data_IF_094748737451
#
_entry.id   IF_094748737451
#
_cell.length_a   1.000
_cell.length_b   1.000
_cell.length_c   1.000
_cell.angle_alpha   90.00
_cell.angle_beta   90.00
_cell.angle_gamma   90.00
#
_symmetry.space_group_name_H-M   'P 1'
#
loop_
_entity.id
_entity.type
_entity.pdbx_description
1 polymer ?
#
# COMPACT_ATOMS: atom_id res chain seq x y z
N UNK A 1 -31.42 10.89 -28.83
CA UNK A 1 -29.91 10.78 -28.30
C UNK A 1 -29.45 10.69 -27.11
N UNK A 2 -29.94 12.21 -26.14
CA UNK A 2 -29.35 12.63 -25.25
C UNK A 2 -30.16 11.71 -23.96
N UNK A 3 -31.41 11.62 -23.93
CA UNK A 3 -32.61 10.75 -23.12
C UNK A 3 -31.93 9.17 -23.33
N UNK A 4 -31.23 8.64 -24.13
CA UNK A 4 -30.83 7.51 -23.61
C UNK A 4 -29.51 7.17 -23.49
N UNK A 5 -28.20 8.01 -23.30
CA UNK A 5 -27.11 8.36 -22.49
C UNK A 5 -27.33 8.61 -21.25
N UNK A 6 -28.39 9.38 -20.79
CA UNK A 6 -29.17 9.86 -19.29
C UNK A 6 -29.40 8.25 -18.81
N UNK A 7 -30.20 7.17 -19.68
CA UNK A 7 -30.79 6.43 -19.28
C UNK A 7 -29.45 5.70 -18.49
N UNK A 8 -28.65 5.07 -19.65
CA UNK A 8 -27.40 4.20 -19.03
C UNK A 8 -26.87 4.74 -18.15
N UNK A 9 -26.65 5.99 -17.63
CA UNK A 9 -25.70 6.53 -16.53
C UNK A 9 -26.81 6.26 -15.15
N UNK A 10 -27.64 6.02 -15.10
CA UNK A 10 -29.00 5.91 -14.07
C UNK A 10 -28.39 4.48 -13.89
N UNK A 11 -29.03 3.59 -15.10
CA UNK A 11 -28.57 2.10 -14.71
C UNK A 11 -27.18 1.82 -13.90
N UNK A 12 -26.20 2.24 -14.81
CA UNK A 12 -24.77 2.17 -14.30
C UNK A 12 -24.59 2.63 -12.82
N UNK A 13 -24.79 3.81 -12.43
CA UNK A 13 -25.27 4.06 -10.89
C UNK A 13 -25.80 3.42 -10.16
N UNK A 14 -27.02 3.08 -10.71
CA UNK A 14 -28.02 1.96 -9.82
C UNK A 14 -27.25 0.17 -9.53
N UNK A 15 -26.52 -0.02 -10.66
CA UNK A 15 -26.42 -1.40 -10.56
C UNK A 15 -24.88 -1.78 -10.91
N UNK A 16 -24.14 -0.94 -10.57
CA UNK A 16 -22.58 -0.62 -10.83
C UNK A 16 -21.35 -1.84 -9.85
N UNK A 17 -22.44 -2.54 -9.00
CA UNK A 17 -21.73 -3.77 -8.06
C UNK A 17 -22.00 -4.92 -8.91
N UNK A 18 -22.93 -5.18 -9.58
CA UNK A 18 -23.66 -5.94 -10.33
C UNK A 18 -22.99 -6.92 -11.39
N UNK A 19 -21.81 -7.82 -11.10
CA UNK A 19 -21.17 -8.11 -12.51
C UNK A 19 -22.03 -8.29 -14.11
N UNK A 20 -22.94 -9.04 -14.26
CA UNK A 20 -23.75 -9.25 -15.03
C UNK A 20 -24.19 -7.90 -15.76
N UNK A 21 -24.81 -7.32 -15.01
CA UNK A 21 -25.26 -5.99 -15.55
C UNK A 21 -24.32 -5.00 -15.65
N UNK A 22 -23.61 -4.58 -15.25
CA UNK A 22 -22.25 -3.82 -15.65
C UNK A 22 -21.72 -4.17 -17.22
N UNK A 23 -21.82 -5.61 -17.57
CA UNK A 23 -21.08 -6.30 -18.71
C UNK A 23 -22.45 -6.18 -19.84
N UNK A 24 -23.80 -5.87 -19.72
CA UNK A 24 -24.85 -5.66 -19.98
C UNK A 24 -25.19 -4.24 -20.91
N UNK A 25 -24.76 -3.28 -20.06
CA UNK A 25 -24.63 -1.86 -19.83
C UNK A 25 -23.33 -1.72 -20.43
N UNK A 26 -22.18 -2.21 -20.12
CA UNK A 26 -20.84 -1.52 -21.21
C UNK A 26 -21.48 -2.32 -22.72
N UNK A 27 -21.54 -3.51 -22.75
CA UNK A 27 -22.32 -3.60 -24.15
C UNK A 27 -23.50 -3.14 -25.07
N UNK A 28 -24.47 -2.62 -24.53
CA UNK A 28 -25.25 -1.35 -24.56
C UNK A 28 -24.59 -0.38 -24.83
N UNK A 29 -23.67 0.15 -24.05
CA UNK A 29 -22.83 1.66 -24.49
C UNK A 29 -22.58 1.55 -25.87
N UNK A 30 -21.53 0.35 -26.09
CA UNK A 30 -20.94 -0.04 -27.24
C UNK A 30 -21.72 0.22 -28.71
N UNK A 31 -22.66 -0.78 -28.52
CA UNK A 31 -24.03 -0.85 -29.37
C UNK A 31 -24.18 0.63 -29.98
N UNK A 32 -24.45 1.13 -28.87
CA UNK A 32 -25.18 2.69 -29.17
C UNK A 32 -24.22 3.80 -29.66
N UNK A 33 -22.78 3.48 -29.25
CA UNK A 33 -21.84 4.58 -29.92
C UNK A 33 -21.57 5.18 -28.43
N UNK A 34 -21.73 5.12 -27.47
CA UNK A 34 -21.46 6.08 -26.44
C UNK A 34 -20.39 5.97 -25.57
N UNK A 35 -19.45 4.64 -25.58
CA UNK A 35 -18.27 4.56 -25.50
C UNK A 35 -17.11 5.90 -25.35
N UNK A 36 -17.52 7.00 -26.41
CA UNK A 36 -16.43 7.90 -26.90
C UNK A 36 -17.21 9.28 -25.72
N UNK A 37 -17.98 9.11 -24.84
CA UNK A 37 -18.59 9.89 -23.62
C UNK A 37 -16.95 9.85 -22.91
N UNK A 38 -16.81 10.75 -22.05
CA UNK A 38 -15.39 10.30 -21.04
C UNK A 38 -16.90 9.99 -19.63
N UNK A 39 -17.53 10.70 -19.23
CA UNK A 39 -18.26 10.44 -18.02
C UNK A 39 -19.36 9.06 -18.07
N UNK A 40 -19.39 9.00 -19.15
CA UNK A 40 -20.00 7.25 -19.04
C UNK A 40 -19.03 6.16 -18.72
N UNK A 41 -17.44 6.85 -19.24
CA UNK A 41 -16.12 5.37 -19.73
C UNK A 41 -15.64 5.70 -18.09
N UNK A 42 -15.98 7.39 -17.70
CA UNK A 42 -15.36 6.70 -16.42
C UNK A 42 -16.22 6.11 -15.38
N UNK A 43 -17.17 6.24 -15.35
CA UNK A 43 -18.28 5.76 -14.09
C UNK A 43 -18.01 4.05 -15.04
N UNK A 44 -17.91 3.44 -16.08
CA UNK A 44 -17.79 2.12 -16.51
C UNK A 44 -16.46 1.54 -15.74
N UNK A 45 -15.36 2.71 -15.75
CA UNK A 45 -14.14 2.39 -15.65
C UNK A 45 -14.63 1.48 -13.76
N UNK A 46 -14.64 2.58 -13.36
CA UNK A 46 -15.39 2.63 -11.83
C UNK A 46 -15.28 1.53 -11.33
N UNK A 47 -16.83 0.96 -12.36
CA UNK A 47 -17.63 -0.08 -11.86
C UNK A 47 -16.65 -1.32 -12.22
N UNK A 48 -15.86 -1.33 -13.33
CA UNK A 48 -15.11 -2.53 -13.20
C UNK A 48 -13.81 -3.03 -12.39
N UNK A 49 -13.27 -1.64 -11.68
CA UNK A 49 -12.41 -1.28 -10.90
C UNK A 49 -13.06 -1.53 -9.26
N UNK A 50 -14.39 -1.66 -8.63
CA UNK A 50 -14.59 -1.96 -8.18
C UNK A 50 -15.24 -3.70 -8.03
N UNK A 51 -15.18 -3.91 -8.87
CA UNK A 51 -15.47 -5.17 -9.70
C UNK A 51 -14.54 -6.59 -9.55
N UNK A 52 -13.15 -5.49 -9.33
CA UNK A 52 -11.92 -6.47 -9.67
C UNK A 52 -11.67 -6.87 -10.93
N UNK A 53 -12.22 -6.45 -12.00
CA UNK A 53 -12.56 -6.96 -13.75
C UNK A 53 -11.34 -6.08 -14.24
N UNK A 54 -9.68 -6.59 -14.52
CA UNK A 54 -8.66 -6.01 -14.78
C UNK A 54 -8.82 -5.98 -16.48
N UNK A 55 -9.26 -6.88 -16.60
CA UNK A 55 -9.31 -6.87 -18.66
C UNK A 55 -10.27 -5.97 -19.10
N UNK A 56 -11.35 -6.20 -18.35
CA UNK A 56 -12.46 -5.12 -18.87
C UNK A 56 -12.75 -3.62 -18.49
N UNK A 57 -12.03 -3.51 -17.42
CA UNK A 57 -11.52 -2.14 -16.88
C UNK A 57 -10.56 -1.47 -18.06
N UNK A 58 -9.36 -2.54 -18.02
CA UNK A 58 -8.42 -1.72 -19.41
C UNK A 58 -8.72 -1.70 -20.50
N UNK A 59 -10.00 -2.76 -21.29
CA UNK A 59 -10.87 -2.23 -22.40
C UNK A 59 -11.38 -1.36 -22.36
N UNK A 60 -12.46 -0.80 -20.95
CA UNK A 60 -12.62 0.48 -21.29
C UNK A 60 -11.88 1.65 -21.19
N UNK A 61 -10.61 1.81 -20.72
CA UNK A 61 -9.85 2.51 -20.70
C UNK A 61 -9.14 2.96 -21.80
N UNK A 62 -8.69 2.12 -22.94
CA UNK A 62 -8.37 2.09 -24.51
C UNK A 62 -9.38 2.73 -25.02
N UNK A 63 -10.85 2.82 -24.77
CA UNK A 63 -11.78 3.50 -25.72
C UNK A 63 -11.99 5.14 -25.42
N UNK A 64 -11.28 5.40 -24.46
CA UNK A 64 -11.16 6.82 -23.45
C UNK A 64 -10.36 7.51 -24.67
N UNK A 65 -10.80 8.33 -25.64
CA UNK A 65 -9.83 9.42 -26.04
C UNK A 65 -9.04 10.26 -25.55
N UNK A 66 -8.94 10.46 -24.53
CA UNK A 66 -8.26 10.94 -23.32
C UNK A 66 -8.15 11.29 -21.78
N UNK A 67 -7.45 9.82 -21.64
CA UNK A 67 -8.02 9.61 -19.85
C UNK A 67 -7.79 10.41 -19.21
N UNK A 68 -7.93 10.65 -17.97
CA UNK A 68 -7.80 11.73 -17.19
C UNK A 68 -6.70 11.27 -15.94
N UNK A 69 -6.23 11.74 -15.30
CA UNK A 69 -5.57 11.49 -14.01
C UNK A 69 -6.07 9.98 -13.41
N UNK A 70 -7.38 10.73 -13.22
CA UNK A 70 -8.47 9.91 -12.19
C UNK A 70 -8.53 8.40 -13.04
N UNK A 71 -8.95 8.44 -14.29
CA UNK A 71 -8.87 7.25 -15.05
C UNK A 71 -7.57 6.45 -14.49
N UNK A 72 -6.48 6.85 -14.39
CA UNK A 72 -5.08 6.51 -14.52
C UNK A 72 -4.99 5.78 -13.15
N UNK A 73 -5.38 6.74 -11.95
CA UNK A 73 -4.95 5.85 -10.68
C UNK A 73 -6.28 5.28 -10.41
N UNK A 74 -7.33 5.11 -11.01
CA UNK A 74 -8.20 3.95 -10.95
C UNK A 74 -7.73 2.36 -11.53
N UNK A 75 -6.84 2.47 -12.48
CA UNK A 75 -6.59 1.39 -13.13
C UNK A 75 -5.36 0.94 -12.11
N UNK A 76 -4.22 1.93 -11.70
CA UNK A 76 -3.30 1.99 -10.72
C UNK A 76 -4.13 0.92 -9.50
N UNK A 77 -4.77 1.76 -9.07
CA UNK A 77 -4.83 1.15 -7.81
C UNK A 77 -6.20 -0.76 -7.71
N UNK A 78 -6.74 -0.54 -9.10
CA UNK A 78 -7.24 -1.55 -9.05
C UNK A 78 -5.85 -3.36 -9.53
N UNK A 79 -5.11 -2.70 -10.24
CA UNK A 79 -3.73 -3.59 -10.28
C UNK A 79 -3.05 -3.91 -9.03
N UNK A 80 -2.79 -2.97 -8.39
CA UNK A 80 -2.46 -2.89 -6.95
C UNK A 80 -3.31 -3.98 -5.84
N UNK A 81 -4.67 -3.54 -6.02
CA UNK A 81 -5.39 -4.83 -5.19
C UNK A 81 -5.47 -6.41 -6.09
N UNK A 82 -5.63 -6.37 -7.16
CA UNK A 82 -5.62 -7.85 -7.75
C UNK A 82 -3.79 -8.31 -7.49
N UNK A 83 -2.99 -7.73 -6.95
CA UNK A 83 -1.36 -8.31 -7.06
C UNK A 83 -1.09 -8.34 -8.39
N UNK A 84 -1.03 -7.00 -8.71
CA UNK A 84 -0.39 -7.01 -10.47
C UNK A 84 0.46 -5.50 -10.23
N UNK A 85 1.46 -5.54 -9.21
CA UNK A 85 2.64 -4.77 -9.16
C UNK A 85 3.06 -3.69 -10.30
N UNK A 86 3.51 -4.86 -11.26
CA UNK A 86 4.29 -4.28 -12.18
C UNK A 86 3.15 -3.36 -13.08
N UNK A 87 2.08 -4.09 -13.29
CA UNK A 87 1.16 -3.92 -14.35
C UNK A 87 0.62 -2.13 -13.72
N UNK A 88 0.99 -2.37 -12.38
CA UNK A 88 0.24 -0.62 -11.83
C UNK A 88 1.36 0.61 -12.23
N UNK A 89 2.68 -0.21 -12.12
CA UNK A 89 3.69 0.62 -12.25
C UNK A 89 4.08 1.10 -13.99
N UNK A 90 3.57 -0.01 -14.94
CA UNK A 90 3.30 0.35 -16.30
C UNK A 90 2.71 1.48 -16.83
N UNK A 91 1.21 1.29 -15.83
CA UNK A 91 -0.12 2.50 -16.05
C UNK A 91 0.43 3.57 -15.37
N UNK A 92 0.95 3.69 -14.73
CA UNK A 92 1.69 5.00 -14.31
C UNK A 92 2.63 5.68 -14.93
N UNK A 93 3.49 4.88 -15.37
CA UNK A 93 4.31 5.43 -17.13
C UNK A 93 3.99 5.91 -18.01
N UNK A 94 2.82 5.04 -18.28
CA UNK A 94 1.99 5.88 -19.49
C UNK A 94 1.31 7.07 -19.29
N UNK A 95 0.57 7.11 -17.54
CA UNK A 95 0.24 8.36 -17.19
C UNK A 95 1.03 9.46 -16.94
N UNK A 96 2.33 9.61 -17.00
CA UNK A 96 3.63 10.29 -16.45
C UNK A 96 4.17 10.54 -18.24
N UNK A 97 3.83 10.17 -19.21
CA UNK A 97 3.75 10.58 -20.38
C UNK A 97 3.34 12.23 -20.73
N UNK A 98 2.03 12.07 -20.64
CA UNK A 98 1.05 12.65 -21.20
C UNK A 98 0.60 13.72 -19.77
N UNK A 99 0.49 13.42 -18.42
CA UNK A 99 0.04 14.08 -17.26
C UNK A 99 0.98 14.59 -16.37
N UNK A 100 1.04 15.37 -15.29
CA UNK A 100 1.74 15.40 -14.63
C UNK A 100 1.27 14.43 -13.21
N UNK A 101 1.73 13.93 -12.43
CA UNK A 101 1.57 13.10 -11.47
C UNK A 101 0.75 13.80 -10.42
N UNK A 102 0.19 13.25 -9.63
CA UNK A 102 -0.40 13.62 -8.14
C UNK A 102 0.22 12.47 -6.93
N UNK A 103 -0.36 13.13 -6.03
CA UNK A 103 0.17 12.42 -4.75
C UNK A 103 0.07 10.87 -4.65
N UNK A 104 -1.78 10.93 -5.05
CA UNK A 104 -2.17 9.78 -5.58
C UNK A 104 -1.84 8.58 -6.23
N UNK A 105 -1.62 9.08 -7.60
CA UNK A 105 -1.03 8.16 -8.56
C UNK A 105 0.63 8.16 -8.51
N UNK A 106 1.40 8.69 -7.48
CA UNK A 106 2.82 8.37 -7.57
C UNK A 106 2.39 7.40 -5.90
N UNK A 107 2.09 7.60 -5.03
CA UNK A 107 1.97 6.80 -4.36
C UNK A 107 1.86 5.46 -4.62
N UNK A 108 0.58 4.93 -5.91
CA UNK A 108 0.01 4.15 -6.34
C UNK A 108 1.81 3.45 -7.21
N UNK A 109 2.63 4.26 -7.60
CA UNK A 109 3.50 3.75 -8.75
C UNK A 109 4.50 3.46 -7.42
N UNK A 110 4.95 4.06 -6.42
CA UNK A 110 5.87 3.89 -5.67
C UNK A 110 5.41 2.50 -4.72
N UNK A 111 4.16 2.18 -4.24
CA UNK A 111 3.48 0.75 -3.85
C UNK A 111 3.42 -0.27 -4.81
N UNK A 112 3.36 -0.50 -6.17
CA UNK A 112 3.77 -0.97 -7.34
C UNK A 112 5.22 -1.53 -7.44
N UNK A 113 6.07 -0.28 -7.42
CA UNK A 113 7.67 -0.42 -7.24
C UNK A 113 7.96 -1.30 -5.92
N UNK A 114 7.54 -1.37 -4.80
CA UNK A 114 7.94 -2.02 -3.72
C UNK A 114 7.98 -2.93 -3.65
N UNK A 115 6.69 -3.84 -3.91
CA UNK A 115 5.78 -5.17 -3.97
C UNK A 115 6.50 -5.63 -5.14
N UNK A 116 7.13 -5.15 -6.52
CA UNK A 116 7.60 -5.43 -7.39
C UNK A 116 9.10 -5.59 -7.28
N UNK A 117 9.91 -5.39 -5.88
CA UNK A 117 11.19 -5.34 -5.80
C UNK A 117 11.70 -4.48 -6.94
N UNK A 118 11.20 -3.60 -7.77
CA UNK A 118 11.71 -2.39 -8.76
C UNK A 118 12.33 -1.39 -8.22
N UNK A 119 13.47 -1.39 -8.09
CA UNK A 119 13.97 -0.69 -7.17
C UNK A 119 14.51 0.47 -7.96
N UNK A 120 14.73 0.60 -9.43
CA UNK A 120 14.66 1.44 -10.38
C UNK A 120 13.26 1.94 -10.63
N UNK A 121 12.61 1.82 -10.99
CA UNK A 121 11.33 1.97 -11.11
C UNK A 121 10.97 3.63 -10.23
N UNK A 122 11.36 2.51 -8.56
CA UNK A 122 11.21 3.91 -7.43
C UNK A 122 12.05 4.96 -7.26
N UNK A 123 13.42 4.62 -7.68
CA UNK A 123 14.40 5.78 -8.34
C UNK A 123 13.82 6.96 -9.14
N UNK A 124 12.80 6.60 -9.93
CA UNK A 124 12.33 7.56 -10.96
C UNK A 124 11.01 7.97 -10.62
N UNK A 125 10.40 7.32 -10.19
CA UNK A 125 9.37 8.40 -9.27
C UNK A 125 9.54 9.13 -8.06
N UNK A 126 10.92 8.39 -7.54
CA UNK A 126 10.96 9.50 -6.79
C UNK A 126 11.99 10.87 -7.45
N UNK A 127 12.69 10.93 -7.88
CA UNK A 127 12.69 11.75 -9.21
C UNK A 127 11.65 12.61 -9.32
N UNK A 128 10.27 12.28 -10.11
CA UNK A 128 8.94 13.06 -10.30
C UNK A 128 8.67 13.65 -8.70
N UNK A 129 8.44 12.91 -8.21
CA UNK A 129 8.34 13.50 -6.41
C UNK A 129 9.41 14.80 -6.30
N UNK A 130 10.43 15.14 -6.56
CA UNK A 130 10.95 16.32 -6.58
C UNK A 130 10.87 17.04 -7.71
N UNK A 131 10.37 16.83 -8.48
CA UNK A 131 10.08 17.61 -10.31
C UNK A 131 8.65 18.61 -9.75
N UNK A 132 7.91 17.70 -9.49
CA UNK A 132 6.76 18.36 -9.50
C UNK A 132 6.15 18.87 -7.92
N UNK A 133 7.49 19.16 -6.66
CA UNK A 133 7.47 19.28 -5.28
C UNK A 133 6.15 18.43 -4.58
N UNK A 134 5.80 17.04 -4.92
CA UNK A 134 4.71 16.36 -3.88
C UNK A 134 5.57 15.93 -2.49
N UNK A 135 6.94 16.48 -2.31
CA UNK A 135 7.42 15.82 -1.01
C UNK A 135 6.92 16.58 0.29
N UNK A 136 6.17 17.00 -0.10
CA UNK A 136 5.67 17.72 1.40
C UNK A 136 4.77 17.05 1.91
N UNK A 137 4.20 16.14 1.07
CA UNK A 137 2.88 15.26 1.51
C UNK A 137 3.11 14.10 2.31
N UNK A 138 2.93 13.55 3.32
CA UNK A 138 3.07 12.74 4.56
C UNK A 138 2.67 11.48 3.53
N UNK A 139 1.63 11.56 3.14
CA UNK A 139 1.41 10.13 2.23
C UNK A 139 2.90 9.48 1.19
N UNK A 140 3.46 10.89 0.26
CA UNK A 140 4.34 10.26 -0.35
C UNK A 140 5.39 10.03 0.05
N UNK A 141 6.06 10.66 1.50
CA UNK A 141 7.00 10.43 1.81
C UNK A 141 6.86 9.10 2.70
N UNK A 142 6.09 8.50 3.07
CA UNK A 142 5.19 6.84 3.81
C UNK A 142 5.48 6.05 2.74
N UNK A 143 5.13 6.31 1.23
CA UNK A 143 5.19 5.66 0.43
C UNK A 143 6.68 5.37 -0.30
N UNK A 144 7.58 6.03 0.08
CA UNK A 144 8.94 6.43 -0.25
C UNK A 144 10.00 5.61 1.00
N UNK A 145 9.28 5.67 2.16
CA UNK A 145 10.24 4.94 3.38
C UNK A 145 9.82 3.66 2.72
N UNK A 146 8.97 3.48 2.68
CA UNK A 146 8.35 1.77 2.19
C UNK A 146 9.01 0.88 1.60
N UNK A 147 9.33 2.00 -0.08
CA UNK A 147 9.79 1.61 -1.26
C UNK A 147 10.73 1.21 -1.43
N UNK A 148 11.57 1.84 -0.78
CA UNK A 148 13.37 1.67 -0.16
C UNK A 148 13.59 0.94 0.64
N UNK A 149 12.74 0.70 2.01
CA UNK A 149 12.74 0.07 2.78
C UNK A 149 12.52 -2.06 2.59
N UNK A 150 11.20 -1.84 1.38
CA UNK A 150 11.25 -3.04 0.54
C UNK A 150 12.30 -3.69 -0.51
N UNK A 151 12.51 -2.99 -0.80
CA UNK A 151 14.06 -2.49 -1.77
C UNK A 151 15.72 -2.84 -1.15
N UNK A 152 15.57 -3.27 0.16
CA UNK A 152 16.62 -3.16 0.91
C UNK A 152 17.40 -2.05 0.88
N UNK A 153 17.10 -1.11 0.16
CA UNK A 153 17.98 0.34 0.29
C UNK A 153 17.59 1.04 1.74
N UNK A 154 17.65 0.86 2.82
CA UNK A 154 17.72 1.38 4.53
C UNK A 154 18.47 2.81 4.19
N UNK A 155 19.57 3.32 3.96
CA UNK A 155 19.97 4.14 4.01
C UNK A 155 19.26 5.57 3.44
N UNK A 156 18.30 4.88 2.16
CA UNK A 156 17.85 6.03 1.66
C UNK A 156 16.14 6.16 2.01
N UNK A 157 15.73 4.92 2.81
CA UNK A 157 14.43 5.25 3.52
C UNK A 157 14.86 5.84 4.70
N UNK A 158 15.73 6.09 5.26
CA UNK A 158 16.06 6.78 6.40
C UNK A 158 16.67 7.86 6.18
N UNK A 159 17.12 8.61 4.74
CA UNK A 159 17.33 9.65 4.08
C UNK A 159 15.93 10.77 4.11
N UNK A 160 15.13 9.72 3.66
CA UNK A 160 13.12 10.16 3.49
C UNK A 160 13.20 10.67 4.57
N UNK A 161 12.82 9.45 5.42
CA UNK A 161 12.08 9.97 6.57
C UNK A 161 12.83 10.99 7.32
N UNK A 162 13.58 10.99 7.19
CA UNK A 162 15.03 11.69 8.17
C UNK A 162 14.26 13.87 7.40
N UNK A 163 13.67 13.53 6.29
CA UNK A 163 13.82 14.69 5.30
C UNK A 163 12.31 15.06 5.46
N UNK A 164 11.17 14.29 6.01
CA UNK A 164 10.11 14.37 6.02
C UNK A 164 9.55 14.98 7.31
N UNK A 165 8.55 16.36 6.81
CA UNK A 165 8.11 17.46 7.92
C UNK A 165 7.50 16.79 8.87
N UNK A 166 6.53 15.79 8.44
CA UNK A 166 5.54 15.17 9.41
C UNK A 166 5.84 13.93 9.39
N UNK A 167 6.40 13.37 10.37
CA UNK A 167 5.88 11.65 10.83
C UNK A 167 5.42 11.64 11.85
N UNK A 168 4.56 10.66 11.04
CA UNK A 168 3.09 9.72 11.61
C UNK A 168 3.14 8.44 12.29
N UNK A 169 3.02 7.79 12.76
CA UNK A 169 3.07 6.28 13.06
C UNK A 169 3.64 5.44 11.97
N UNK A 170 2.76 5.32 10.82
CA UNK A 170 2.46 4.86 9.76
C UNK A 170 4.28 4.75 9.32
N UNK A 171 4.75 6.24 9.30
CA UNK A 171 6.55 6.21 8.19
C UNK A 171 6.92 5.99 9.52
N UNK A 172 6.91 5.83 10.73
CA UNK A 172 8.40 5.06 11.78
C UNK A 172 7.83 3.75 11.75
N UNK A 173 6.85 2.76 11.79
CA UNK A 173 6.46 2.49 11.30
C UNK A 173 6.99 1.19 10.24
N UNK A 174 6.83 1.78 9.02
CA UNK A 174 7.37 1.44 8.09
C UNK A 174 8.95 1.55 7.97
N UNK A 175 9.80 2.65 8.53
CA UNK A 175 11.21 2.61 8.53
C UNK A 175 11.61 1.16 9.45
N UNK A 176 11.26 1.02 10.63
CA UNK A 176 11.12 0.35 11.35
C UNK A 176 10.94 -1.02 11.12
N UNK A 177 10.13 -1.39 10.29
CA UNK A 177 10.15 -3.28 9.52
C UNK A 177 10.79 -2.94 8.39
N UNK A 178 11.65 -2.44 7.55
CA UNK A 178 12.48 -2.30 6.83
C UNK A 178 13.66 -2.65 7.92
N UNK A 179 14.07 -2.12 8.85
CA UNK A 179 15.33 -2.22 9.49
C UNK A 179 15.26 -3.51 9.90
N UNK A 180 13.93 -4.38 10.46
CA UNK A 180 13.55 -5.93 10.71
C UNK A 180 14.27 -6.68 9.50
N UNK A 181 13.62 -6.05 8.44
CA UNK A 181 13.65 -7.10 7.48
C UNK A 181 14.75 -7.63 6.83
N UNK A 182 15.64 -5.98 7.15
CA UNK A 182 17.17 -6.11 6.58
C UNK A 182 18.32 -6.91 8.04
N UNK A 183 17.59 -7.45 8.95
CA UNK A 183 18.19 -7.95 10.10
C UNK A 183 19.20 -6.80 10.61
N UNK A 184 19.11 -5.70 10.42
CA UNK A 184 19.49 -4.82 11.46
C UNK A 184 18.52 -4.17 11.97
N UNK A 185 18.16 -4.97 13.35
CA UNK A 185 17.83 -5.08 14.70
C UNK A 185 18.28 -3.91 15.71
N UNK A 186 19.52 -3.77 15.39
CA UNK A 186 20.22 -2.57 16.55
C UNK A 186 19.54 -1.46 15.82
N UNK A 187 19.35 -1.01 14.51
CA UNK A 187 18.99 0.61 14.12
C UNK A 187 17.22 0.00 14.07
N UNK A 188 17.02 -0.87 14.30
CA UNK A 188 15.34 -1.15 14.42
C UNK A 188 14.93 -0.66 15.71
N UNK A 189 15.54 -1.20 16.80
CA UNK A 189 15.60 -0.69 17.88
C UNK A 189 15.48 0.65 18.22
N UNK A 190 16.73 1.58 17.70
CA UNK A 190 16.87 2.60 18.25
C UNK A 190 15.73 3.79 17.29
N UNK A 191 15.37 3.38 16.27
CA UNK A 191 13.84 3.80 15.75
C UNK A 191 12.72 3.38 16.22
N UNK A 192 12.22 2.35 16.99
CA UNK A 192 11.42 2.10 18.08
C UNK A 192 11.32 2.60 19.56
N UNK A 193 12.61 3.27 20.01
CA UNK A 193 12.74 3.90 20.74
C UNK A 193 12.14 5.45 20.86
N UNK A 194 12.86 5.61 19.55
CA UNK A 194 12.31 7.10 19.50
C UNK A 194 10.99 7.46 18.70
N UNK A 195 10.16 6.39 18.89
CA UNK A 195 9.25 6.58 18.13
C UNK A 195 8.16 7.19 19.85
N UNK A 196 7.60 8.36 18.87
CA UNK A 196 6.54 8.98 19.98
C UNK A 196 5.09 8.37 20.30
N UNK A 197 4.72 7.60 19.68
CA UNK A 197 3.77 6.92 20.03
C UNK A 197 3.57 4.87 19.04
N UNK A 198 4.21 4.20 19.68
CA UNK A 198 3.64 3.11 19.03
C UNK A 198 2.71 2.00 19.29
N UNK A 199 2.35 1.68 17.78
CA UNK A 199 1.03 0.72 17.70
C UNK A 199 1.50 -0.53 17.88
N UNK A 200 -0.29 -1.20 17.93
CA UNK A 200 0.88 -3.26 17.97
C UNK A 200 1.59 -3.57 17.31
N UNK A 201 1.36 -3.26 15.13
CA UNK A 201 2.33 -3.34 14.37
C UNK A 201 3.70 -3.23 15.12
N UNK A 202 4.15 -2.10 15.34
CA UNK A 202 5.42 -1.72 15.81
C UNK A 202 5.78 -2.37 17.07
N UNK A 203 5.30 -2.99 18.08
CA UNK A 203 5.28 -3.67 18.84
C UNK A 203 5.94 -5.05 18.50
N UNK A 204 5.12 -5.69 17.28
CA UNK A 204 4.87 -6.93 16.84
C UNK A 204 5.87 -7.01 15.86
N UNK A 205 6.18 -6.25 15.46
CA UNK A 205 7.96 -6.28 14.19
C UNK A 205 8.78 -6.21 15.37
N UNK A 206 9.48 -5.58 16.26
CA UNK A 206 10.30 -5.89 17.28
C UNK A 206 10.32 -7.28 18.01
N UNK A 207 9.32 -7.84 18.22
CA UNK A 207 9.26 -8.75 18.80
C UNK A 207 9.68 -10.53 18.00
N UNK A 208 8.60 -9.67 16.65
CA UNK A 208 9.34 -10.65 16.07
C UNK A 208 10.87 -10.81 15.03
N UNK A 209 11.25 -9.48 15.50
CA UNK A 209 12.26 -9.32 15.03
C UNK A 209 13.62 -10.12 16.11
N UNK A 210 13.34 -9.93 17.12
CA UNK A 210 14.29 -10.08 18.11
C UNK A 210 14.38 -11.84 18.22
N UNK A 211 12.87 -12.85 17.86
CA UNK A 211 13.46 -13.83 17.65
C UNK A 211 14.37 -14.19 16.52
N UNK A 212 14.18 -14.01 15.62
CA UNK A 212 14.84 -13.77 14.46
C UNK A 212 16.62 -13.94 14.56
N UNK A 213 17.12 -13.08 15.45
CA UNK A 213 18.68 -12.78 15.98
C UNK A 213 18.70 -14.12 16.73
N UNK A 214 18.16 -15.03 17.44
CA UNK A 214 18.04 -15.84 18.73
C UNK A 214 18.59 -14.97 19.75
N UNK A 215 17.92 -14.39 20.10
CA UNK A 215 17.77 -13.19 21.16
C UNK A 215 16.29 -13.27 21.96
N UNK A 216 15.78 -14.42 22.38
CA UNK A 216 14.33 -14.11 23.06
C UNK A 216 14.34 -13.95 23.93
N UNK A 217 15.01 -13.68 24.91
CA UNK A 217 14.98 -13.19 26.13
C UNK A 217 14.29 -11.47 25.61
N UNK A 218 14.68 -10.77 24.97
CA UNK A 218 14.94 -9.16 24.73
C UNK A 218 13.42 -9.67 23.87
N UNK A 219 13.05 -10.01 23.46
CA UNK A 219 11.66 -10.77 22.84
C UNK A 219 10.46 -10.75 23.73
N UNK A 220 10.56 -11.42 24.87
CA UNK A 220 9.87 -11.78 26.22
C UNK A 220 9.75 -9.87 26.66
N UNK A 221 10.75 -9.92 26.92
CA UNK A 221 11.13 -8.26 28.04
C UNK A 221 10.52 -7.65 26.95
N UNK A 222 10.27 -7.22 25.73
CA UNK A 222 9.69 -6.24 24.95
C UNK A 222 8.06 -6.63 25.15
N UNK A 223 7.90 -8.47 25.24
CA UNK A 223 6.25 -8.28 25.37
C UNK A 223 5.61 -8.24 26.63
N UNK A 224 6.53 -7.92 27.72
CA UNK A 224 6.25 -7.53 29.26
C UNK A 224 6.01 -6.11 29.22
N UNK A 225 6.84 -5.56 28.47
CA UNK A 225 6.95 -3.78 28.47
C UNK A 225 5.53 -3.51 27.47
N UNK A 226 5.04 -4.32 26.52
CA UNK A 226 3.81 -3.84 25.66
C UNK A 226 2.68 -4.31 26.42
N UNK A 227 2.83 -5.41 27.49
CA UNK A 227 1.58 -5.40 28.51
C UNK A 227 1.22 -4.14 29.76
N UNK A 228 2.69 -4.06 29.83
CA UNK A 228 2.42 -3.54 31.15
C UNK A 228 2.48 -1.71 30.46
N UNK A 229 3.11 -1.22 29.65
CA UNK A 229 2.04 -0.01 29.02
C UNK A 229 0.30 -0.33 28.58
N UNK A 230 0.14 -0.98 28.19
CA UNK A 230 -1.52 -1.97 28.42
C UNK A 230 -2.02 -0.73 27.59
N UNK A 231 -1.44 -0.28 26.44
CA UNK A 231 -2.34 0.91 25.52
C UNK A 231 -2.45 -0.24 24.15
N UNK A 232 -1.65 -1.07 23.75
CA UNK A 232 -1.52 -2.27 22.96
C UNK A 232 -2.28 -3.41 23.10
N UNK A 233 -2.59 -4.21 22.48
CA UNK A 233 -3.01 -5.70 23.12
C UNK A 233 -2.23 -6.36 21.73
N UNK A 234 -1.56 -7.63 22.20
CA UNK A 234 -0.99 -8.43 21.48
C UNK A 234 -2.21 -9.37 20.31
N UNK A 235 -1.12 -9.20 19.38
CA UNK A 235 -2.14 -9.98 17.84
C UNK A 235 -1.28 -11.68 17.93
N UNK A 236 -2.26 -12.64 17.95
CA UNK A 236 -1.72 -13.37 17.07
C UNK A 236 -0.65 -13.79 16.99
N UNK A 237 -0.24 -13.06 16.03
CA UNK A 237 1.33 -13.02 15.82
C UNK A 237 2.43 -13.10 16.77
N UNK A 238 1.86 -11.94 17.57
CA UNK A 238 3.17 -11.58 18.90
C UNK A 238 3.18 -12.71 19.48
N UNK A 239 1.71 -13.32 19.66
CA UNK A 239 1.56 -14.33 21.04
C UNK A 239 2.19 -15.38 20.18
N UNK A 240 2.32 -16.00 18.83
CA UNK A 240 3.01 -16.88 18.53
C UNK A 240 4.36 -16.76 18.49
N UNK A 241 5.24 -15.60 18.00
CA UNK A 241 6.48 -14.74 18.25
C UNK A 241 6.83 -15.49 19.76
N UNK A 242 6.36 -14.77 20.51
CA UNK A 242 6.45 -14.80 21.93
C UNK A 242 6.60 -16.74 23.21
N UNK A 243 5.62 -17.58 22.06
CA UNK A 243 5.93 -18.90 22.75
C UNK A 243 6.86 -19.72 21.49
N UNK A 244 7.34 -19.40 20.78
CA UNK A 244 8.34 -19.76 20.12
C UNK A 244 9.61 -19.27 20.86
N UNK A 245 9.95 -17.84 21.38
CA UNK A 245 10.47 -17.43 21.71
C UNK A 245 11.19 -18.43 23.30
N UNK A 246 9.67 -18.35 24.21
CA UNK A 246 9.71 -19.44 25.23
C UNK A 246 10.09 -20.58 25.09
N UNK A 247 9.45 -21.48 24.02
CA UNK A 247 10.00 -23.03 23.64
C UNK A 247 11.94 -22.89 23.29
N UNK A 248 12.35 -21.71 22.97
CA UNK A 248 13.83 -21.60 21.97
C UNK A 248 14.78 -21.71 23.85
N UNK A 249 14.09 -21.16 24.82
CA UNK A 249 14.53 -20.88 26.06
C UNK A 249 14.68 -22.19 27.20
N UNK A 250 13.88 -23.09 26.56
CA UNK A 250 12.85 -23.89 27.80
C UNK A 250 11.87 -23.26 28.92
N UNK A 251 11.60 -21.48 28.79
CA UNK A 251 10.79 -21.17 29.59
C UNK A 251 8.93 -21.63 29.44
N UNK A 252 8.91 -22.59 30.01
CA UNK A 252 7.76 -23.27 29.32
C UNK A 252 6.69 -22.85 30.73
N UNK A 253 7.06 -22.58 31.90
CA UNK A 253 5.78 -21.68 32.76
C UNK A 253 5.88 -20.79 32.27
N UNK A 254 5.93 -19.82 31.76
CA UNK A 254 5.97 -18.47 30.83
C UNK A 254 5.17 -18.70 30.23
N UNK A 255 5.59 -19.61 28.97
CA UNK A 255 4.50 -20.09 27.80
C UNK A 255 2.96 -20.42 28.37
N UNK A 256 2.82 -20.54 29.38
CA UNK A 256 1.91 -21.42 30.00
C UNK A 256 0.99 -20.02 30.68
N UNK A 257 1.46 -19.14 30.70
CA UNK A 257 0.67 -17.97 31.17
C UNK A 257 0.03 -16.78 30.40
N UNK A 258 0.90 -17.01 29.16
CA UNK A 258 0.71 -16.47 27.92
C UNK A 258 -0.54 -17.28 27.03
N UNK A 259 -1.02 -18.27 27.31
CA UNK A 259 -2.02 -19.11 26.59
C UNK A 259 -3.11 -19.27 27.08
N UNK A 260 -2.71 -19.00 28.63
CA UNK A 260 -4.30 -18.56 28.88
C UNK A 260 -4.50 -17.24 29.29
#
# INVERSE_FOLDING_TARGET
>A
MKHKLASIRHLLFKHGTHPKLVTQIHAHAIALGHCKNQQLTSQLLNAYAKLHKPIEAQKVFSQIPNPDIISYTCLISLYLFIDRPNRAFSVFAELSAGHRPDGFSVVGALSGCSRAKNLTGGRIVHGMVFRFELGSEPIVGNALVDMYGRNGRMGLAQAVFDGMVVKDVASWTSLLNGFVKCDNIDSARRVFDEMPQRNVISWTAMIVGYRGKKTPLRALELFREMRAEGKEHPTSITIVAVLASCADIGALDFGRLIHD
#
